data_IF_096203900809
#
_entry.id   IF_096203900809
#
_cell.length_a   1.000
_cell.length_b   1.000
_cell.length_c   1.000
_cell.angle_alpha   90.00
_cell.angle_beta   90.00
_cell.angle_gamma   90.00
#
_symmetry.space_group_name_H-M   'P 1'
#
loop_
_entity.id
_entity.type
_entity.pdbx_description
1 polymer ?
#
# COMPACT_ATOMS: atom_id res chain seq x y z
N UNK A 1 24.28 6.39 4.05
CA UNK A 1 24.12 6.38 5.39
C UNK A 1 22.22 5.22 5.89
N UNK A 2 22.14 4.41 6.42
CA UNK A 2 20.92 3.94 6.63
C UNK A 2 19.95 5.45 7.26
N UNK A 3 18.47 5.66 7.12
CA UNK A 3 17.68 6.08 7.81
C UNK A 3 17.74 5.97 9.22
N UNK A 4 17.41 7.27 9.76
CA UNK A 4 16.92 7.25 11.60
C UNK A 4 15.33 7.22 11.38
N UNK A 5 15.34 6.76 13.00
CA UNK A 5 13.63 6.15 12.82
C UNK A 5 13.16 7.57 12.78
N UNK A 6 13.77 9.03 13.05
CA UNK A 6 12.79 10.00 12.62
C UNK A 6 12.78 10.09 11.11
N UNK A 7 13.90 9.89 10.26
CA UNK A 7 13.60 10.25 8.76
C UNK A 7 12.76 9.20 8.38
N UNK A 8 12.47 8.02 8.93
CA UNK A 8 11.40 6.76 8.48
C UNK A 8 9.90 7.46 8.47
N UNK A 9 9.88 8.29 10.14
CA UNK A 9 9.10 8.70 10.36
C UNK A 9 7.88 9.89 9.85
N UNK A 10 9.03 10.96 9.39
CA UNK A 10 9.32 11.65 8.33
C UNK A 10 8.38 11.17 6.95
N UNK A 11 9.18 10.10 6.77
CA UNK A 11 8.40 10.15 5.23
C UNK A 11 6.95 9.08 5.20
N UNK A 12 6.87 8.38 6.14
CA UNK A 12 5.69 8.09 6.88
C UNK A 12 4.63 9.25 6.89
N UNK A 13 4.88 9.77 7.79
CA UNK A 13 4.06 11.30 7.80
C UNK A 13 3.40 11.67 6.33
N UNK A 14 4.44 12.30 5.27
CA UNK A 14 4.40 13.22 4.34
C UNK A 14 3.95 12.12 3.07
N UNK A 15 3.75 10.90 3.59
CA UNK A 15 3.30 10.03 2.25
C UNK A 15 1.66 9.73 2.81
N UNK A 16 1.46 9.35 4.21
CA UNK A 16 0.20 9.73 4.29
C UNK A 16 -0.45 11.28 4.14
N UNK A 17 0.00 12.31 4.31
CA UNK A 17 -0.26 13.69 4.10
C UNK A 17 -0.49 13.55 2.72
N UNK A 18 0.11 13.10 1.80
CA UNK A 18 0.42 13.45 0.15
C UNK A 18 -1.33 12.43 -0.14
N UNK A 19 -1.43 11.29 -0.16
CA UNK A 19 -2.36 10.43 -0.34
C UNK A 19 -3.59 10.93 0.09
N UNK A 20 -3.68 11.09 1.68
CA UNK A 20 -4.78 11.47 2.38
C UNK A 20 -5.61 12.94 1.59
N UNK A 21 -4.54 13.64 1.10
CA UNK A 21 -5.05 15.49 0.23
C UNK A 21 -5.54 14.52 -0.75
N UNK A 22 -4.98 13.87 -1.14
CA UNK A 22 -4.90 13.64 -3.03
C UNK A 22 -7.11 12.45 -2.63
N UNK A 23 -6.42 11.48 -1.89
CA UNK A 23 -8.05 10.52 -1.67
C UNK A 23 -8.91 12.00 -1.19
N UNK A 24 -8.97 12.86 -0.04
CA UNK A 24 -10.14 13.75 0.12
C UNK A 24 -10.31 14.56 -1.35
N UNK A 25 -9.19 15.40 -2.06
CA UNK A 25 -9.77 16.24 -2.96
C UNK A 25 -10.45 15.40 -3.94
N UNK A 26 -10.43 13.74 -4.28
CA UNK A 26 -11.32 13.08 -5.39
C UNK A 26 -12.77 13.17 -4.46
N UNK A 27 -12.81 12.55 -3.03
CA UNK A 27 -14.01 12.65 -2.06
C UNK A 27 -14.55 13.85 -2.90
N UNK A 28 -14.23 14.85 -2.61
CA UNK A 28 -15.07 16.40 -2.80
C UNK A 28 -15.88 16.05 -4.39
N UNK A 29 -15.60 15.75 -5.06
CA UNK A 29 -16.18 15.68 -6.11
C UNK A 29 -17.15 14.78 -6.01
N UNK A 30 -16.84 13.46 -5.39
CA UNK A 30 -17.85 12.54 -5.77
C UNK A 30 -18.78 13.05 -4.52
N UNK A 31 -18.80 13.49 -3.55
CA UNK A 31 -19.90 13.43 -2.61
C UNK A 31 -20.63 15.28 -3.03
N UNK A 32 -19.81 15.88 -3.84
CA UNK A 32 -20.63 17.14 -4.53
C UNK A 32 -21.49 16.11 -5.36
N UNK A 33 -21.50 15.36 -6.29
CA UNK A 33 -21.78 14.34 -7.38
C UNK A 33 -23.04 13.82 -6.69
N UNK A 34 -22.78 13.30 -5.62
CA UNK A 34 -24.13 12.02 -4.66
C UNK A 34 -25.08 13.24 -4.29
N UNK A 35 -24.47 14.86 -3.55
CA UNK A 35 -25.23 15.40 -3.32
C UNK A 35 -26.27 16.09 -4.15
N UNK A 36 -26.00 16.29 -5.63
CA UNK A 36 -26.44 16.97 -6.66
C UNK A 36 -27.30 15.87 -7.35
N UNK A 37 -27.28 14.78 -7.30
CA UNK A 37 -27.62 14.16 -8.52
C UNK A 37 -29.44 13.92 -8.53
N UNK A 38 -29.72 14.05 -9.67
CA UNK A 38 -31.50 13.89 -9.28
C UNK A 38 -31.70 12.57 -9.36
N UNK A 39 -32.23 12.34 -8.45
CA UNK A 39 -32.78 10.50 -7.82
C UNK A 39 -34.18 10.69 -8.68
N UNK A 40 -34.57 9.76 -9.37
CA UNK A 40 -35.48 9.76 -10.32
C UNK A 40 -36.13 8.70 -9.26
N UNK A 41 -37.56 8.74 -8.33
CA UNK A 41 -38.27 8.02 -7.51
C UNK A 41 -39.04 6.87 -8.18
N UNK A 42 -39.00 6.92 -9.36
CA UNK A 42 -39.59 6.24 -10.51
C UNK A 42 -38.44 5.01 -11.05
N UNK A 43 -37.41 5.44 -10.87
CA UNK A 43 -35.70 4.34 -10.93
C UNK A 43 -35.43 3.73 -9.84
N UNK A 44 -35.14 4.46 -8.79
CA UNK A 44 -35.14 4.46 -7.48
C UNK A 44 -35.67 4.08 -6.25
N UNK A 45 -36.82 3.93 -6.32
CA UNK A 45 -38.09 4.12 -5.10
C UNK A 45 -37.67 5.03 -4.29
N UNK A 46 -38.52 4.42 -2.58
CA UNK A 46 -38.27 4.89 -1.79
C UNK A 46 -37.17 4.94 -0.81
N UNK A 47 -36.03 4.49 -1.22
CA UNK A 47 -34.65 4.51 -1.05
C UNK A 47 -33.64 5.06 -1.57
N UNK A 48 -33.76 6.00 -2.66
CA UNK A 48 -33.49 6.92 -3.31
C UNK A 48 -32.42 7.91 -2.71
N UNK A 49 -32.41 8.62 -0.89
CA UNK A 49 -31.64 9.32 -0.36
C UNK A 49 -30.58 8.32 0.32
N UNK A 50 -31.16 6.85 0.72
CA UNK A 50 -30.26 6.14 1.14
C UNK A 50 -29.35 5.63 0.03
N UNK A 51 -29.33 5.70 -0.87
CA UNK A 51 -28.53 5.13 -1.82
C UNK A 51 -27.22 6.66 -2.13
N UNK A 52 -27.32 7.61 -1.71
CA UNK A 52 -26.66 9.04 -1.41
C UNK A 52 -25.25 8.26 -0.24
N UNK A 53 -25.88 7.98 0.70
CA UNK A 53 -25.04 7.47 1.95
C UNK A 53 -24.12 6.08 1.18
N UNK A 54 -25.15 5.22 0.59
CA UNK A 54 -24.69 3.66 0.44
C UNK A 54 -23.21 3.50 -0.66
N UNK A 55 -23.87 4.34 -0.83
CA UNK A 55 -22.42 4.50 -2.64
C UNK A 55 -20.85 4.66 -2.22
N UNK A 56 -20.72 5.15 -1.03
CA UNK A 56 -19.65 5.34 -0.23
C UNK A 56 -19.07 4.62 0.41
N UNK A 57 -19.72 3.05 0.53
CA UNK A 57 -19.58 1.96 1.21
C UNK A 57 -17.79 1.26 0.00
N UNK A 58 -18.09 1.45 -1.25
CA UNK A 58 -16.91 0.68 -2.20
C UNK A 58 -15.86 1.51 -1.55
N UNK A 59 -16.01 2.63 -1.56
CA UNK A 59 -15.04 3.65 -1.04
C UNK A 59 -14.26 3.50 0.48
N UNK A 60 -15.01 3.25 1.23
CA UNK A 60 -14.90 3.03 2.62
C UNK A 60 -14.36 1.40 3.00
N UNK A 61 -15.23 0.50 1.92
CA UNK A 61 -14.48 -0.69 1.86
C UNK A 61 -15.10 -1.73 2.96
N UNK A 62 -16.05 -1.12 3.39
CA UNK A 62 -17.29 -1.46 4.25
C UNK A 62 -18.18 -1.38 4.61
N UNK A 63 -19.02 -2.50 4.75
CA UNK A 63 -20.39 -2.89 4.57
C UNK A 63 -20.87 -2.10 5.72
N UNK A 64 -20.42 -2.00 6.90
CA UNK A 64 -20.98 -0.77 7.77
C UNK A 64 -20.79 0.44 7.70
N UNK A 65 -20.99 1.21 6.10
CA UNK A 65 -21.01 2.70 6.16
C UNK A 65 -21.72 3.36 6.50
N UNK A 66 -23.18 3.21 7.33
CA UNK A 66 -24.18 3.76 7.60
C UNK A 66 -23.90 4.07 9.28
N UNK A 67 -22.80 2.82 10.12
CA UNK A 67 -22.28 3.26 11.20
C UNK A 67 -21.23 4.40 11.36
N UNK A 68 -20.49 4.91 10.54
CA UNK A 68 -19.75 5.59 10.10
C UNK A 68 -19.85 7.17 9.74
N UNK A 69 -20.94 7.27 8.58
CA UNK A 69 -21.08 8.48 8.09
C UNK A 69 -22.72 8.28 7.88
N UNK A 70 -23.48 9.63 8.15
CA UNK A 70 -25.37 9.29 8.08
C UNK A 70 -25.94 10.46 6.79
N UNK A 71 -24.62 11.17 6.01
CA UNK A 71 -24.80 11.86 4.81
C UNK A 71 -23.60 11.84 3.94
N UNK A 72 -23.78 12.22 2.79
CA UNK A 72 -22.23 12.68 1.79
C UNK A 72 -21.18 13.23 2.87
N UNK A 73 -21.84 14.43 2.98
CA UNK A 73 -20.91 15.40 3.72
C UNK A 73 -19.86 14.90 4.49
N UNK A 74 -20.67 14.00 5.62
CA UNK A 74 -19.51 13.35 6.51
C UNK A 74 -18.31 12.38 6.59
N UNK A 75 -18.18 12.19 4.44
CA UNK A 75 -17.16 11.72 4.41
C UNK A 75 -16.16 12.80 4.46
N UNK A 76 -16.40 13.92 4.12
CA UNK A 76 -15.13 14.86 4.06
C UNK A 76 -15.02 15.52 5.78
N UNK A 77 -15.96 15.82 6.23
CA UNK A 77 -16.06 16.26 7.56
C UNK A 77 -15.23 15.34 8.86
N UNK A 78 -15.57 13.95 8.62
CA UNK A 78 -14.60 13.23 9.55
C UNK A 78 -13.81 12.66 8.79
N UNK A 79 -12.96 13.38 7.81
CA UNK A 79 -12.27 12.29 7.10
C UNK A 79 -10.95 12.39 7.74
N UNK A 80 -10.20 12.73 8.84
CA UNK A 80 -8.87 12.46 9.43
C UNK A 80 -9.25 11.15 10.39
N UNK A 81 -10.70 10.88 11.11
CA UNK A 81 -11.06 9.57 11.58
C UNK A 81 -11.01 8.42 10.94
N UNK A 82 -11.90 8.76 9.15
CA UNK A 82 -11.76 7.62 8.57
C UNK A 82 -10.88 7.04 7.72
N UNK A 83 -9.60 8.50 7.43
CA UNK A 83 -8.62 8.14 6.52
C UNK A 83 -7.54 6.66 7.00
N UNK A 84 -7.11 6.75 8.50
CA UNK A 84 -6.62 5.67 8.97
C UNK A 84 -7.75 4.45 9.08
N UNK A 85 -9.13 4.85 9.44
CA UNK A 85 -9.69 3.34 9.14
C UNK A 85 -10.03 2.37 8.26
N UNK A 86 -9.90 3.19 6.83
CA UNK A 86 -10.33 2.69 5.89
C UNK A 86 -9.71 2.51 4.57
N UNK A 87 -8.34 2.94 4.68
CA UNK A 87 -7.06 3.19 4.24
C UNK A 87 -7.11 4.34 2.99
N UNK A 88 -7.56 5.16 3.56
CA UNK A 88 -7.67 6.50 2.77
C UNK A 88 -6.17 7.26 2.70
N UNK A 89 -5.62 7.03 3.58
CA UNK A 89 -4.20 7.62 4.18
C UNK A 89 -2.75 6.88 3.22
N UNK A 90 -3.28 5.28 2.67
CA UNK A 90 -2.56 4.88 2.25
C UNK A 90 -1.76 3.44 3.11
N UNK A 91 -1.59 3.85 4.48
CA UNK A 91 -1.12 2.90 5.30
C UNK A 91 -2.56 1.95 5.93
N UNK A 92 -2.64 0.92 5.33
CA UNK A 92 -3.72 0.13 5.44
C UNK A 92 -3.41 -0.96 6.68
N UNK A 93 -4.86 -1.13 6.92
CA UNK A 93 -4.82 -2.26 8.20
C UNK A 93 -3.79 -1.96 10.00
N UNK A 94 -4.59 -2.33 11.04
CA UNK A 94 -4.47 -1.77 12.28
C UNK A 94 -3.00 -1.59 12.05
N UNK A 95 -2.39 -0.79 13.34
CA UNK A 95 -0.78 -1.37 13.59
C UNK A 95 -0.80 -2.83 14.24
N UNK A 96 0.20 -3.59 14.34
CA UNK A 96 0.37 -4.69 14.57
C UNK A 96 0.59 -4.73 16.10
N UNK A 97 0.28 -5.15 17.07
CA UNK A 97 1.50 -5.30 18.51
C UNK A 97 2.61 -5.40 18.14
N UNK A 98 3.19 -4.90 19.54
CA UNK A 98 4.83 -5.42 19.72
C UNK A 98 5.02 -7.24 19.47
N UNK A 99 3.97 -7.93 20.09
CA UNK A 99 4.03 -9.22 19.65
C UNK A 99 3.99 -10.20 18.64
N UNK A 100 2.59 -9.60 17.97
CA UNK A 100 2.70 -9.56 16.30
C UNK A 100 3.88 -9.13 15.36
N UNK A 101 4.57 -8.09 15.60
CA UNK A 101 5.67 -7.62 14.96
C UNK A 101 6.58 -8.70 15.13
N UNK A 102 7.12 -9.28 16.41
CA UNK A 102 7.51 -9.98 16.79
C UNK A 102 8.43 -10.98 16.42
N UNK A 103 6.53 -12.14 16.08
CA UNK A 103 6.59 -13.08 15.50
C UNK A 103 6.30 -13.13 14.26
N UNK A 104 6.38 -12.06 13.26
CA UNK A 104 6.27 -12.08 11.90
C UNK A 104 7.81 -11.52 11.66
N UNK A 105 8.53 -10.89 12.45
CA UNK A 105 10.14 -10.79 11.76
C UNK A 105 10.92 -12.19 12.54
N UNK A 106 10.76 -12.87 13.42
CA UNK A 106 11.15 -13.92 13.99
C UNK A 106 10.93 -14.89 12.39
N UNK A 107 9.63 -15.32 12.02
CA UNK A 107 9.71 -15.94 10.96
C UNK A 107 10.08 -15.98 10.03
N UNK A 108 10.17 -14.73 9.53
CA UNK A 108 10.71 -13.80 8.47
C UNK A 108 12.30 -14.23 8.10
N UNK A 109 13.51 -13.90 9.69
CA UNK A 109 14.58 -14.09 9.42
C UNK A 109 14.98 -15.34 9.87
N UNK A 110 14.15 -16.34 10.45
CA UNK A 110 13.83 -17.89 10.06
C UNK A 110 14.12 -18.47 8.74
N UNK A 111 12.85 -17.39 7.95
CA UNK A 111 12.69 -18.44 6.32
C UNK A 111 13.90 -17.66 5.61
N UNK A 112 14.27 -16.62 5.63
CA UNK A 112 15.62 -15.90 5.16
C UNK A 112 16.39 -16.75 5.32
N UNK A 113 16.99 -16.87 6.53
CA UNK A 113 18.44 -18.23 6.44
C UNK A 113 18.23 -19.32 5.99
N UNK A 114 16.82 -19.67 6.01
CA UNK A 114 16.52 -21.19 5.52
C UNK A 114 17.01 -21.42 3.87
N UNK A 115 17.24 -19.91 2.87
CA UNK A 115 16.70 -20.00 1.62
C UNK A 115 17.93 -18.48 1.22
N UNK A 116 18.63 -18.11 2.02
CA UNK A 116 19.94 -17.32 1.56
C UNK A 116 21.25 -18.05 0.68
N UNK A 117 21.57 -17.17 0.19
CA UNK A 117 22.93 -18.02 0.27
C UNK A 117 23.67 -17.79 1.31
N UNK A 118 24.73 -19.39 1.38
CA UNK A 118 25.34 -19.53 2.44
C UNK A 118 26.52 -18.72 2.83
N UNK A 119 27.21 -17.21 1.85
CA UNK A 119 28.17 -16.21 2.06
C UNK A 119 27.28 -16.24 3.58
N UNK A 120 25.74 -14.94 3.04
CA UNK A 120 25.22 -14.31 4.38
C UNK A 120 24.34 -15.24 5.24
N UNK A 121 24.53 -16.14 5.10
CA UNK A 121 23.27 -16.91 5.98
C UNK A 121 23.58 -16.89 7.59
N UNK A 122 24.70 -16.91 7.87
CA UNK A 122 25.13 -16.16 9.45
C UNK A 122 24.85 -14.75 9.78
N UNK A 123 24.84 -13.75 9.09
CA UNK A 123 24.55 -12.08 9.21
C UNK A 123 23.31 -12.56 8.34
N UNK A 124 22.61 -12.47 7.75
CA UNK A 124 21.66 -12.32 7.18
C UNK A 124 20.07 -11.87 8.06
N UNK A 125 19.53 -10.55 8.67
CA UNK A 125 18.62 -10.44 9.67
C UNK A 125 17.52 -9.46 8.89
N UNK A 126 16.34 -9.28 9.14
CA UNK A 126 15.38 -8.79 8.53
C UNK A 126 15.92 -7.03 8.41
N UNK A 127 15.31 -6.42 7.55
CA UNK A 127 16.13 -4.78 7.33
C UNK A 127 15.72 -4.03 8.20
N UNK A 128 16.60 -3.79 9.01
CA UNK A 128 16.22 -2.56 10.09
C UNK A 128 15.30 -1.29 9.89
N UNK A 129 15.06 -0.73 8.82
CA UNK A 129 14.46 -0.05 8.35
C UNK A 129 13.10 -0.06 8.34
N UNK A 130 12.56 -1.73 7.85
CA UNK A 130 11.44 -2.28 7.79
C UNK A 130 10.99 -2.45 9.18
N UNK A 131 11.67 -2.76 9.97
CA UNK A 131 11.24 -2.90 11.66
C UNK A 131 10.39 -1.48 12.22
N UNK A 132 11.35 -0.54 11.83
CA UNK A 132 11.25 0.30 12.32
C UNK A 132 9.71 1.05 11.09
N UNK A 133 9.40 0.96 10.13
CA UNK A 133 8.57 1.26 9.58
C UNK A 133 6.88 0.63 9.85
N UNK A 134 7.19 -0.84 10.49
CA UNK A 134 6.31 -1.51 11.20
C UNK A 134 5.82 -0.61 12.52
N UNK A 135 6.50 -0.19 13.23
CA UNK A 135 6.03 0.66 14.48
C UNK A 135 4.89 1.96 13.76
N UNK A 136 4.90 2.32 12.67
CA UNK A 136 3.99 3.56 12.25
C UNK A 136 2.77 2.69 11.65
N UNK A 137 3.41 1.88 10.46
CA UNK A 137 1.94 1.43 9.46
C UNK A 137 1.94 -0.01 9.62
N UNK A 138 0.33 -0.62 9.13
CA UNK A 138 -0.33 -2.20 9.28
C UNK A 138 0.10 -2.48 7.78
N UNK A 139 0.13 -1.63 7.06
CA UNK A 139 0.32 -2.05 5.39
C UNK A 139 1.24 -0.62 4.60
N UNK A 140 1.61 -0.57 3.54
CA UNK A 140 1.42 0.15 2.56
C UNK A 140 1.29 -0.20 0.87
N UNK A 141 -0.22 0.44 1.14
CA UNK A 141 -1.52 -0.17 0.09
C UNK A 141 -1.64 0.95 -0.90
N UNK A 142 -0.43 2.00 -1.51
CA UNK A 142 -0.90 3.38 -2.21
C UNK A 142 -1.60 4.17 -2.45
N UNK A 143 -1.71 4.70 -3.53
CA UNK A 143 -3.08 5.79 -3.43
C UNK A 143 -4.14 5.57 -4.22
N UNK A 144 -5.61 6.07 -3.75
CA UNK A 144 -6.57 5.83 -4.36
C UNK A 144 -8.01 5.01 -3.48
N UNK A 145 -8.75 4.36 -3.30
CA UNK A 145 -10.04 4.61 -2.43
C UNK A 145 -10.55 3.03 -2.86
N UNK A 146 -11.20 2.51 -2.10
CA UNK A 146 -12.10 1.28 -2.06
C UNK A 146 -11.84 0.36 -3.44
N UNK A 147 -12.51 -0.17 -3.80
CA UNK A 147 -12.63 -1.06 -4.57
C UNK A 147 -11.37 -1.17 -6.11
N UNK A 148 -11.69 0.03 -6.44
CA UNK A 148 -10.90 0.91 -7.38
C UNK A 148 -9.32 0.37 -6.74
N UNK A 149 -9.06 0.87 -5.90
CA UNK A 149 -7.75 0.79 -5.30
C UNK A 149 -7.20 -0.60 -5.68
N UNK A 150 -7.53 -1.45 -4.90
CA UNK A 150 -7.51 -2.87 -4.98
C UNK A 150 -7.14 -3.30 -6.93
N UNK A 151 -7.91 -2.78 -7.80
CA UNK A 151 -8.31 -3.28 -8.82
C UNK A 151 -6.88 -2.48 -9.80
N UNK A 152 -6.16 -1.25 -9.23
CA UNK A 152 -5.25 -0.59 -10.42
C UNK A 152 -4.09 -0.40 -9.37
N UNK A 153 -4.48 -0.70 -7.94
CA UNK A 153 -2.98 -0.08 -7.16
C UNK A 153 -2.60 -1.81 -7.07
N UNK A 154 -1.21 -1.40 -6.19
CA UNK A 154 -0.59 -2.72 -5.96
C UNK A 154 -0.13 -2.58 -4.29
N UNK A 155 -0.08 -3.41 -3.28
CA UNK A 155 0.33 -3.47 -2.07
C UNK A 155 1.68 -3.26 -2.43
N UNK A 156 2.95 -2.48 -1.47
CA UNK A 156 4.08 -2.68 -1.36
C UNK A 156 4.29 -3.77 -0.48
N UNK A 157 3.42 -3.53 0.44
CA UNK A 157 3.74 -4.25 1.92
C UNK A 157 2.85 -4.79 2.50
N UNK A 158 2.52 -5.97 2.73
CA UNK A 158 1.35 -6.68 3.29
C UNK A 158 1.23 -6.78 5.06
N UNK A 159 2.29 -5.69 5.16
CA UNK A 159 2.42 -6.17 7.03
C UNK A 159 2.73 -7.21 7.74
N UNK A 160 2.97 -7.03 8.90
CA UNK A 160 3.29 -8.20 9.91
C UNK A 160 1.90 -8.29 10.58
N UNK A 161 0.74 -9.12 9.74
CA UNK A 161 -0.19 -9.96 10.42
C UNK A 161 -0.17 -11.24 10.53
N UNK A 162 -1.20 -11.93 11.31
CA UNK A 162 -1.35 -13.54 11.82
C UNK A 162 -1.46 -13.99 10.31
N UNK A 163 -2.41 -13.36 8.96
CA UNK A 163 -1.95 -13.86 7.53
C UNK A 163 -1.33 -14.17 7.35
N UNK A 164 -0.31 -12.75 7.02
CA UNK A 164 0.80 -13.16 6.56
C UNK A 164 2.08 -13.89 7.31
N UNK A 165 1.35 -13.78 8.56
CA UNK A 165 2.56 -14.83 9.36
C UNK A 165 2.52 -16.14 8.80
N UNK A 166 1.27 -16.50 8.07
CA UNK A 166 1.29 -17.96 8.01
C UNK A 166 1.74 -18.12 6.42
N UNK A 167 2.27 -17.52 5.95
CA UNK A 167 2.54 -17.08 4.40
C UNK A 167 3.85 -16.76 4.21
N UNK A 168 4.53 -16.49 5.51
CA UNK A 168 5.94 -15.82 5.30
C UNK A 168 6.98 -16.76 4.72
N UNK A 169 6.84 -18.28 5.00
CA UNK A 169 7.56 -19.34 4.42
C UNK A 169 7.33 -19.80 2.77
N UNK A 170 6.31 -19.57 2.47
CA UNK A 170 6.18 -19.63 0.64
C UNK A 170 6.26 -18.48 -0.26
N UNK A 171 6.26 -17.24 0.52
CA UNK A 171 6.51 -15.58 0.14
C UNK A 171 7.61 -15.30 0.19
N UNK A 172 8.91 -16.05 0.81
CA UNK A 172 10.53 -15.88 0.95
C UNK A 172 11.04 -16.95 -0.37
N UNK A 173 11.60 -16.46 -1.01
CA UNK A 173 11.85 -16.95 -2.20
C UNK A 173 14.08 -17.14 -2.06
N UNK A 174 14.02 -18.20 -2.86
CA UNK A 174 15.74 -18.21 -3.11
C UNK A 174 16.25 -17.37 -4.22
N UNK A 175 17.21 -16.91 -4.29
CA UNK A 175 17.30 -16.33 -5.36
C UNK A 175 17.22 -16.60 -7.19
N UNK A 176 17.25 -17.57 -7.41
CA UNK A 176 16.74 -17.68 -8.32
C UNK A 176 15.44 -18.01 -8.55
N UNK A 177 14.66 -18.13 -7.84
CA UNK A 177 13.31 -17.58 -7.99
C UNK A 177 12.79 -16.39 -7.95
N UNK A 178 13.16 -15.46 -7.33
CA UNK A 178 13.44 -13.79 -7.79
C UNK A 178 13.78 -13.09 -8.89
N UNK A 179 12.69 -12.76 -9.57
CA UNK A 179 12.47 -12.04 -11.12
C UNK A 179 13.03 -10.71 -10.67
N UNK A 180 14.49 -10.50 -10.64
CA UNK A 180 15.32 -9.24 -10.79
C UNK A 180 16.41 -9.07 -11.50
N UNK A 181 16.81 -7.98 -12.11
CA UNK A 181 17.30 -7.66 -13.10
C UNK A 181 19.25 -8.27 -12.95
N UNK A 182 19.34 -8.30 -14.29
CA UNK A 182 20.95 -9.50 -14.18
C UNK A 182 21.76 -8.54 -13.78
N UNK A 183 21.88 -7.25 -13.30
CA UNK A 183 23.05 -6.26 -12.50
C UNK A 183 23.22 -6.49 -11.38
N UNK A 184 21.97 -7.23 -10.73
CA UNK A 184 21.92 -7.54 -9.10
C UNK A 184 22.69 -9.05 -9.15
N UNK A 185 23.08 -9.39 -8.00
CA UNK A 185 23.75 -10.35 -7.17
C UNK A 185 22.80 -10.39 -6.30
N UNK A 186 21.46 -11.31 -6.20
CA UNK A 186 20.45 -11.51 -4.74
C UNK A 186 21.25 -12.49 -3.99
N UNK A 187 20.93 -12.62 -3.05
CA UNK A 187 21.43 -13.35 -1.68
C UNK A 187 20.27 -13.83 -1.21
N UNK A 188 19.15 -12.90 -1.17
CA UNK A 188 17.66 -13.72 -0.37
C UNK A 188 17.23 -12.47 -0.95
N UNK A 189 15.50 -12.74 -0.69
CA UNK A 189 13.82 -11.75 -0.64
C UNK A 189 13.47 -12.29 -0.68
N UNK A 190 11.90 -11.74 -0.89
CA UNK A 190 10.61 -12.26 0.00
C UNK A 190 9.61 -11.33 -1.63
N UNK A 191 8.57 -11.81 -1.66
CA UNK A 191 7.49 -10.89 -2.65
C UNK A 191 6.75 -10.46 -1.46
N UNK A 192 6.99 -8.71 -1.03
CA UNK A 192 6.61 -8.16 -0.20
C UNK A 192 5.12 -7.88 -0.01
N UNK A 193 4.44 -7.30 -1.17
CA UNK A 193 3.02 -7.29 -1.51
C UNK A 193 2.50 -8.10 -2.90
N UNK A 194 1.70 -6.93 -3.55
CA UNK A 194 1.07 -7.81 -4.33
C UNK A 194 0.08 -7.08 -5.17
N UNK A 195 0.04 -6.85 -6.87
CA UNK A 195 -1.08 -6.25 -7.21
C UNK A 195 -1.03 -6.25 -8.52
N UNK A 196 -1.67 -5.38 -9.73
CA UNK A 196 -2.26 -5.77 -10.99
C UNK A 196 -0.90 -5.48 -11.75
N UNK A 197 -0.33 -6.65 -12.43
CA UNK A 197 0.89 -6.58 -13.34
C UNK A 197 1.83 -6.00 -12.90
N UNK A 198 1.82 -5.83 -11.83
CA UNK A 198 3.23 -5.50 -10.82
C UNK A 198 3.87 -6.12 -9.39
N UNK A 199 4.80 -6.50 -9.25
CA UNK A 199 5.51 -7.46 -8.14
C UNK A 199 6.59 -6.85 -7.35
N UNK A 200 6.24 -6.48 -6.33
CA UNK A 200 7.19 -5.85 -5.62
C UNK A 200 8.51 -6.88 -4.36
N UNK A 201 9.40 -6.90 -4.49
CA UNK A 201 10.33 -7.37 -3.49
C UNK A 201 11.25 -6.85 -2.58
N UNK A 202 11.38 -6.86 -1.28
CA UNK A 202 12.38 -6.46 -0.38
C UNK A 202 13.87 -7.46 -0.52
N UNK A 203 14.47 -7.43 -1.41
CA UNK A 203 15.96 -8.44 -1.70
C UNK A 203 16.82 -7.91 -0.58
N UNK A 204 17.88 -8.71 -0.46
CA UNK A 204 19.49 -8.18 0.11
C UNK A 204 20.19 -8.79 -0.78
N UNK A 205 20.73 -7.90 -1.52
CA UNK A 205 21.33 -7.84 -2.93
C UNK A 205 22.73 -6.60 -2.97
N UNK A 206 23.32 -6.73 -3.94
CA UNK A 206 25.07 -6.33 -4.58
C UNK A 206 25.02 -5.77 -5.74
N UNK A 207 25.47 -4.96 -6.34
CA UNK A 207 25.69 -4.38 -7.75
C UNK A 207 26.66 -5.50 -7.95
N UNK A 208 26.39 -6.03 -9.36
CA UNK A 208 27.92 -6.60 -9.77
C UNK A 208 28.37 -5.48 -10.61
N UNK A 209 29.61 -4.51 -10.38
CA UNK A 209 30.21 -4.00 -10.50
C UNK A 209 31.64 -4.61 -11.85
N UNK A 210 31.30 -3.66 -13.05
CA UNK A 210 32.44 -4.29 -14.23
C UNK A 210 33.84 -4.35 -13.57
N UNK A 211 34.22 -3.81 -12.77
CA UNK A 211 35.90 -3.59 -12.62
C UNK A 211 36.27 -4.42 -11.22
N UNK A 212 35.35 -4.94 -10.89
CA UNK A 212 35.75 -6.61 -10.28
C UNK A 212 35.09 -5.97 -8.24
N UNK A 213 35.06 -4.43 -8.06
CA UNK A 213 34.79 -4.00 -7.05
C UNK A 213 33.24 -4.20 -6.43
N UNK A 214 33.09 -5.24 -6.00
CA UNK A 214 32.22 -5.93 -5.26
C UNK A 214 31.48 -5.15 -4.25
N UNK A 215 30.19 -4.18 -4.56
CA UNK A 215 29.35 -3.69 -3.30
C UNK A 215 28.78 -4.44 -2.65
N UNK A 216 29.00 -3.67 -0.76
CA UNK A 216 28.70 -4.87 0.36
C UNK A 216 27.35 -5.06 -0.32
N UNK A 217 26.92 -6.45 0.67
CA UNK A 217 25.13 -6.80 0.47
C UNK A 217 24.74 -5.50 1.50
N UNK A 218 23.57 -5.66 0.68
CA UNK A 218 22.72 -4.56 1.97
C UNK A 218 20.58 -4.71 1.09
N UNK A 219 20.22 -4.21 2.05
CA UNK A 219 18.78 -4.28 1.49
C UNK A 219 18.03 -3.04 0.68
N UNK A 220 17.34 -3.67 -0.40
CA UNK A 220 16.66 -2.94 -1.26
C UNK A 220 15.33 -3.19 -1.74
N UNK A 221 14.78 -2.46 -2.04
CA UNK A 221 13.13 -2.23 -2.34
C UNK A 221 12.70 -2.30 -3.99
N UNK A 222 11.95 -3.07 -4.52
CA UNK A 222 11.79 -3.04 -5.68
C UNK A 222 10.56 -2.92 -6.18
N UNK A 223 9.93 -2.58 -7.11
CA UNK A 223 9.30 -2.37 -8.14
C UNK A 223 9.61 -2.70 -9.37
N UNK A 224 8.52 -3.75 -9.83
CA UNK A 224 8.85 -4.32 -10.50
C UNK A 224 7.16 -4.00 -11.91
N UNK A 225 7.15 -3.69 -12.99
CA UNK A 225 6.24 -3.62 -13.48
C UNK A 225 6.56 -3.92 -14.70
N UNK A 226 5.14 -3.74 -16.03
CA UNK A 226 5.53 -4.38 -17.19
C UNK A 226 6.32 -3.28 -18.36
N UNK A 227 6.89 -1.95 -17.63
CA UNK A 227 7.15 -1.07 -18.78
C UNK A 227 8.56 -0.55 -17.85
N UNK A 228 8.71 -0.57 -16.10
CA UNK A 228 9.68 -0.10 -15.52
C UNK A 228 9.77 -1.05 -14.58
N UNK A 229 11.21 -1.06 -14.07
CA UNK A 229 11.94 -1.78 -12.46
C UNK A 229 12.70 -0.30 -11.94
N UNK A 230 12.22 -0.39 -10.60
CA UNK A 230 12.38 0.91 -9.87
C UNK A 230 13.27 0.06 -8.75
N UNK A 231 14.27 0.16 -7.84
CA UNK A 231 15.28 0.03 -6.91
C UNK A 231 15.68 1.32 -6.28
N UNK A 232 15.33 0.89 -4.83
CA UNK A 232 15.44 2.05 -3.35
C UNK A 232 16.60 1.76 -2.87
N UNK A 233 17.33 2.55 -2.04
CA UNK A 233 18.01 2.42 -1.34
C UNK A 233 17.39 2.62 0.11
N UNK A 234 16.64 2.93 0.20
CA UNK A 234 15.98 3.48 1.24
C UNK A 234 14.74 3.37 1.56
N UNK A 235 13.80 3.03 2.31
CA UNK A 235 12.37 3.53 2.73
C UNK A 235 11.92 4.46 2.06
N UNK A 236 12.40 5.61 3.22
CA UNK A 236 11.62 7.07 2.19
C UNK A 236 12.14 7.33 0.59
N UNK A 237 12.80 6.73 -0.19
CA UNK A 237 12.92 7.32 -1.25
C UNK A 237 11.59 6.60 -1.84
N UNK A 238 11.50 4.83 -1.43
CA UNK A 238 10.52 4.31 -1.55
C UNK A 238 9.30 4.94 -1.18
N UNK A 239 8.81 5.63 -0.58
CA UNK A 239 7.75 6.12 -0.05
C UNK A 239 7.98 7.66 -0.87
N UNK A 240 8.17 8.04 -1.32
CA UNK A 240 8.47 9.50 -1.87
C UNK A 240 7.95 9.01 -3.19
N UNK A 241 8.40 7.73 -3.90
CA UNK A 241 8.09 7.41 -5.56
C UNK A 241 6.79 7.12 -5.48
N UNK A 242 6.39 6.07 -4.09
CA UNK A 242 5.10 5.37 -4.08
C UNK A 242 3.78 6.09 -3.81
N UNK A 243 4.08 6.98 -3.33
CA UNK A 243 3.15 8.27 -3.17
C UNK A 243 2.28 8.70 -4.74
N UNK A 244 3.02 8.47 -5.75
CA UNK A 244 3.24 9.14 -6.81
C UNK A 244 2.64 7.80 -7.94
N UNK A 245 3.02 6.49 -7.06
CA UNK A 245 2.91 5.30 -8.42
C UNK A 245 1.48 4.80 -8.86
N UNK A 246 1.23 5.11 -10.46
CA UNK A 246 -0.17 4.84 -10.58
C UNK A 246 -0.75 5.85 -9.73
N UNK A 247 -0.84 6.87 -9.57
CA UNK A 247 -1.83 8.06 -9.12
C UNK A 247 -2.52 8.44 -10.04
N UNK A 248 -3.71 8.28 -10.29
CA UNK A 248 -5.14 8.90 -11.43
C UNK A 248 -4.86 10.32 -10.87
N UNK A 249 -5.45 10.91 -11.55
CA UNK A 249 -6.18 12.47 -11.45
C UNK A 249 -6.95 12.60 -11.10
N UNK A 250 -7.41 13.41 -10.69
CA UNK A 250 -8.47 14.01 -9.52
C UNK A 250 -9.80 13.75 -10.33
N UNK A 251 -10.58 13.39 -10.68
CA UNK A 251 -11.91 12.95 -11.38
C UNK A 251 -12.53 14.63 -11.79
N UNK A 252 -13.16 14.82 -13.07
CA UNK A 252 -13.52 15.90 -13.37
C UNK A 252 -15.03 15.68 -12.68
N UNK A 253 -16.00 16.27 -12.51
CA UNK A 253 -17.36 15.75 -12.00
C UNK A 253 -18.14 15.85 -13.38
N UNK A 254 -17.84 16.68 -14.96
CA UNK A 254 -18.37 16.39 -16.15
C UNK A 254 -18.44 14.93 -16.78
N UNK A 255 -17.06 14.46 -16.21
CA UNK A 255 -16.44 13.39 -16.73
C UNK A 255 -17.22 12.07 -16.06
N UNK A 256 -17.85 12.54 -15.17
CA UNK A 256 -18.80 11.07 -13.85
C UNK A 256 -20.12 11.21 -14.58
N UNK A 257 -20.84 9.70 -14.23
CA UNK A 257 -22.20 9.36 -14.37
C UNK A 257 -22.65 9.11 -12.85
N UNK A 258 -23.84 9.60 -13.04
CA UNK A 258 -24.14 10.10 -11.91
C UNK A 258 -24.76 8.76 -10.80
N UNK A 259 -25.29 8.23 -11.91
CA UNK A 259 -25.96 6.63 -12.10
C UNK A 259 -25.23 5.71 -11.55
N UNK A 260 -23.93 5.64 -12.11
CA UNK A 260 -22.67 4.64 -11.65
C UNK A 260 -21.88 4.98 -10.37
N UNK A 261 -21.41 6.15 -10.11
CA UNK A 261 -21.14 6.80 -8.78
C UNK A 261 -22.05 6.36 -7.38
N UNK A 262 -23.70 6.70 -7.91
CA UNK A 262 -24.71 6.40 -7.04
C UNK A 262 -24.56 4.50 -6.66
N UNK A 263 -24.29 4.09 -7.68
CA UNK A 263 -24.11 2.14 -7.63
C UNK A 263 -22.84 2.28 -6.89
N UNK A 264 -22.04 3.33 -6.41
CA UNK A 264 -20.40 2.93 -5.77
C UNK A 264 -19.29 2.18 -6.81
N UNK A 265 -19.47 3.23 -7.93
CA UNK A 265 -18.50 2.54 -8.86
C UNK A 265 -17.60 4.37 -8.79
N UNK A 266 -16.85 4.29 -7.63
CA UNK A 266 -15.84 5.88 -7.88
C UNK A 266 -14.16 5.26 -8.42
N UNK A 267 -13.62 5.97 -9.10
CA UNK A 267 -12.37 5.52 -9.31
C UNK A 267 -11.41 6.36 -8.53
#
# INVERSE_FOLDING_TARGET
MYPTREDIKAAVDAYRAHIAERNRRALEVYVQLATQAELNPEDWGDEAEDLRVDCFGSVLGRDDTRNLISSPEDMLTKFDELAPLCDLDGCGWSLPTSDEQELYFSRLESALKAKCLEEVRDSITAPPELRILAEYVGALTGPGMGETKWTYQAVFWTGASPETDLTIDATVKKPQELTVDGCWDVAVGWESGHGVDSFFYIVYCRRAQPEGQVEPWAWRYMAYGPEDCKTFDTIPELLEWYSRYREREVPRIEDLDADEVLEGHMY
#
